data_IF_368440168938
#
_entry.id   IF_368440168938
#
_cell.length_a   1.000
_cell.length_b   1.000
_cell.length_c   1.000
_cell.angle_alpha   90.00
_cell.angle_beta   90.00
_cell.angle_gamma   90.00
#
_symmetry.space_group_name_H-M   'P 1'
#
loop_
_entity.id
_entity.type
_entity.pdbx_description
1 polymer ?
#
# COMPACT_ATOMS: atom_id res chain seq x y z
N UNK A 1 -2.83 -13.77 -42.02
CA UNK A 1 -2.85 -12.67 -41.37
C UNK A 1 -3.01 -11.35 -42.30
N UNK A 2 -4.08 -10.62 -42.05
CA UNK A 2 -4.56 -9.83 -42.21
C UNK A 2 -3.27 -8.75 -42.21
N UNK A 3 -3.04 -8.00 -43.64
CA UNK A 3 -2.19 -7.45 -44.28
C UNK A 3 -1.89 -6.22 -43.98
N UNK A 4 -2.87 -5.34 -43.73
CA UNK A 4 -2.68 -3.86 -43.11
C UNK A 4 -4.26 -3.43 -42.20
N UNK A 5 -4.23 -2.34 -41.74
CA UNK A 5 -5.04 -1.78 -40.91
C UNK A 5 -6.74 -1.79 -41.73
N UNK A 6 -7.70 -1.99 -40.72
CA UNK A 6 -9.44 -2.10 -41.61
C UNK A 6 -9.41 -0.93 -42.09
N UNK A 7 -10.74 -0.79 -42.97
CA UNK A 7 -11.21 0.14 -43.56
C UNK A 7 -11.89 1.13 -42.79
N UNK A 8 -11.52 2.60 -42.36
CA UNK A 8 -12.49 3.82 -41.76
C UNK A 8 -13.26 3.60 -42.36
N UNK A 9 -14.35 4.59 -41.46
CA UNK A 9 -15.65 4.86 -41.89
C UNK A 9 -16.04 5.90 -43.10
N UNK A 10 -14.80 6.52 -42.95
CA UNK A 10 -15.03 7.65 -43.97
C UNK A 10 -14.71 6.61 -45.50
N UNK A 11 -13.48 5.63 -45.53
CA UNK A 11 -12.89 5.09 -46.36
C UNK A 11 -14.28 4.06 -47.00
N UNK A 12 -14.44 3.39 -45.97
CA UNK A 12 -15.95 2.96 -46.50
C UNK A 12 -17.05 3.75 -46.99
N UNK A 13 -17.58 4.92 -46.95
CA UNK A 13 -18.31 6.06 -47.29
C UNK A 13 -17.78 6.51 -48.74
N UNK A 14 -16.20 6.85 -49.07
CA UNK A 14 -15.61 6.88 -50.19
C UNK A 14 -15.86 5.88 -51.20
N UNK A 15 -15.79 4.31 -50.91
CA UNK A 15 -16.12 3.23 -51.55
C UNK A 15 -17.13 3.09 -52.18
N UNK A 16 -17.75 3.56 -51.00
CA UNK A 16 -19.52 3.06 -51.48
C UNK A 16 -19.93 4.03 -52.95
N UNK A 17 -19.70 5.62 -52.34
CA UNK A 17 -19.95 6.44 -53.62
C UNK A 17 -18.89 6.42 -54.81
N UNK A 18 -17.76 6.26 -54.70
CA UNK A 18 -17.05 5.83 -56.02
C UNK A 18 -17.84 4.52 -56.61
N UNK A 19 -17.97 3.77 -55.76
CA UNK A 19 -18.55 2.57 -56.83
C UNK A 19 -20.41 2.74 -57.18
N UNK A 20 -21.01 2.98 -56.90
CA UNK A 20 -22.31 4.24 -57.16
C UNK A 20 -22.36 5.25 -58.78
N UNK A 21 -20.72 5.53 -58.70
CA UNK A 21 -20.59 6.18 -59.74
C UNK A 21 -19.84 5.54 -61.21
N UNK A 22 -19.97 3.96 -60.74
CA UNK A 22 -19.34 2.72 -61.58
C UNK A 22 -17.87 3.00 -62.03
N UNK A 23 -17.41 4.10 -61.00
CA UNK A 23 -15.38 3.59 -61.24
C UNK A 23 -14.85 2.40 -60.76
N UNK A 24 -14.01 1.88 -61.43
CA UNK A 24 -13.73 0.39 -61.97
C UNK A 24 -13.06 0.35 -60.23
N UNK A 25 -12.88 -1.20 -59.60
CA UNK A 25 -12.28 -1.60 -58.54
C UNK A 25 -11.05 -1.01 -58.21
N UNK A 26 -10.00 -0.92 -59.42
CA UNK A 26 -8.85 -0.77 -60.02
C UNK A 26 -8.31 0.86 -59.92
N UNK A 27 -9.86 1.61 -60.16
CA UNK A 27 -9.18 3.04 -60.09
C UNK A 27 -9.63 3.03 -58.35
N UNK A 28 -10.75 2.94 -57.76
CA UNK A 28 -11.04 3.12 -56.23
C UNK A 28 -9.71 2.82 -55.64
N UNK A 29 -9.30 1.62 -56.23
CA UNK A 29 -7.78 1.15 -55.27
C UNK A 29 -7.00 1.94 -55.24
N UNK A 30 -6.14 2.61 -56.88
CA UNK A 30 -5.31 3.78 -56.57
C UNK A 30 -5.60 4.95 -55.57
N UNK A 31 -7.59 5.41 -55.78
CA UNK A 31 -7.53 6.85 -55.51
C UNK A 31 -7.64 6.69 -53.73
N UNK A 32 -7.71 5.23 -53.27
CA UNK A 32 -7.68 5.37 -51.94
C UNK A 32 -6.49 4.83 -51.12
N UNK A 33 -5.69 4.24 -52.02
CA UNK A 33 -4.50 3.32 -51.95
C UNK A 33 -4.90 2.09 -51.12
N UNK A 34 -6.11 1.76 -51.06
CA UNK A 34 -6.33 0.32 -50.61
C UNK A 34 -6.35 -1.06 -51.44
N UNK A 35 -5.84 -2.25 -51.28
CA UNK A 35 -6.08 -3.20 -51.73
C UNK A 35 -7.48 -3.79 -52.38
N UNK A 36 -7.62 -3.94 -53.93
CA UNK A 36 -8.72 -4.31 -54.42
C UNK A 36 -9.78 -5.14 -53.69
N UNK A 37 -8.77 -6.38 -53.21
CA UNK A 37 -9.21 -7.16 -52.04
C UNK A 37 -10.29 -6.82 -51.02
N UNK A 38 -9.62 -6.01 -50.62
CA UNK A 38 -10.06 -5.10 -49.29
C UNK A 38 -11.65 -4.56 -49.93
N UNK A 39 -11.69 -3.66 -51.01
CA UNK A 39 -12.34 -2.95 -51.47
C UNK A 39 -14.18 -3.91 -51.88
N UNK A 40 -13.16 -5.16 -52.47
CA UNK A 40 -14.25 -5.88 -53.09
C UNK A 40 -15.07 -6.47 -51.90
N UNK A 41 -14.19 -6.66 -50.64
CA UNK A 41 -14.57 -7.93 -49.88
C UNK A 41 -16.12 -7.10 -48.51
N UNK A 42 -15.68 -5.48 -48.93
CA UNK A 42 -16.33 -4.63 -48.21
C UNK A 42 -17.66 -4.45 -48.69
N UNK A 43 -17.82 -4.24 -50.54
CA UNK A 43 -18.84 -4.02 -51.49
C UNK A 43 -19.41 -5.62 -51.53
N UNK A 44 -19.02 -6.72 -50.95
CA UNK A 44 -20.03 -8.09 -51.04
C UNK A 44 -20.92 -7.37 -49.72
N UNK A 45 -19.99 -6.94 -48.49
CA UNK A 45 -20.95 -7.08 -47.47
C UNK A 45 -21.14 -5.52 -46.62
N UNK A 46 -21.74 -4.64 -47.50
CA UNK A 46 -21.42 -3.35 -46.61
C UNK A 46 -21.88 -3.00 -45.08
N UNK A 47 -23.19 -3.70 -44.80
CA UNK A 47 -23.37 -4.23 -43.39
C UNK A 47 -22.36 -4.73 -42.41
N UNK A 48 -21.64 -4.97 -42.77
CA UNK A 48 -20.80 -5.83 -41.86
C UNK A 48 -19.74 -4.65 -40.83
N UNK A 49 -20.53 -4.09 -39.80
CA UNK A 49 -19.66 -3.11 -39.05
C UNK A 49 -18.64 -4.04 -38.17
N UNK A 50 -17.52 -3.76 -38.28
CA UNK A 50 -16.46 -4.49 -37.06
C UNK A 50 -15.88 -6.03 -37.45
N UNK A 51 -14.63 -6.00 -37.57
CA UNK A 51 -14.09 -7.79 -37.12
C UNK A 51 -14.93 -8.38 -35.93
N UNK A 52 -15.20 -8.98 -36.03
CA UNK A 52 -15.46 -10.03 -34.79
C UNK A 52 -14.80 -10.06 -33.83
N UNK A 53 -14.66 -9.57 -32.73
CA UNK A 53 -13.89 -9.25 -31.22
C UNK A 53 -12.72 -10.83 -31.57
N UNK A 54 -11.68 -10.57 -31.63
CA UNK A 54 -10.68 -11.61 -31.59
C UNK A 54 -10.90 -12.28 -30.37
N UNK A 55 -10.87 -14.02 -30.55
CA UNK A 55 -11.52 -14.80 -29.77
C UNK A 55 -10.69 -14.32 -28.29
N UNK A 56 -11.06 -14.62 -27.12
CA UNK A 56 -10.58 -14.52 -26.05
C UNK A 56 -10.28 -15.93 -25.76
N UNK A 57 -8.89 -16.15 -25.75
CA UNK A 57 -8.35 -17.84 -25.58
C UNK A 57 -7.67 -17.77 -24.34
N UNK A 58 -8.28 -18.25 -23.24
CA UNK A 58 -7.91 -18.49 -22.11
C UNK A 58 -8.87 -19.18 -20.91
N UNK A 59 -8.34 -19.95 -20.17
CA UNK A 59 -9.69 -20.75 -19.15
C UNK A 59 -9.95 -19.47 -18.64
N UNK A 60 -11.29 -19.37 -18.26
CA UNK A 60 -12.08 -18.39 -17.20
C UNK A 60 -12.60 -19.46 -16.33
N UNK A 61 -11.90 -18.27 -15.17
CA UNK A 61 -12.61 -18.69 -13.99
C UNK A 61 -14.04 -19.18 -13.84
N UNK A 62 -14.43 -20.39 -12.95
CA UNK A 62 -15.86 -20.86 -12.89
C UNK A 62 -16.45 -19.54 -11.81
N UNK A 63 -17.39 -19.02 -12.20
CA UNK A 63 -18.22 -18.67 -10.98
C UNK A 63 -17.88 -19.22 -9.65
N UNK A 64 -17.81 -20.31 -9.52
CA UNK A 64 -17.53 -20.89 -8.29
C UNK A 64 -16.23 -20.91 -7.60
N UNK A 65 -15.38 -21.14 -9.06
CA UNK A 65 -13.66 -20.57 -8.35
C UNK A 65 -13.46 -19.23 -8.13
N UNK A 66 -14.23 -18.07 -8.96
CA UNK A 66 -14.18 -16.76 -8.31
C UNK A 66 -14.71 -16.42 -6.89
N UNK A 67 -15.87 -16.69 -6.96
CA UNK A 67 -16.64 -17.17 -5.58
C UNK A 67 -15.97 -17.42 -4.27
N UNK A 68 -15.15 -18.63 -4.53
CA UNK A 68 -13.96 -19.63 -3.38
C UNK A 68 -12.92 -18.12 -3.37
N UNK A 69 -12.39 -17.89 -4.33
CA UNK A 69 -11.39 -16.78 -4.51
C UNK A 69 -11.26 -15.41 -3.71
N UNK A 70 -12.56 -14.67 -4.02
CA UNK A 70 -12.87 -13.75 -3.15
C UNK A 70 -13.40 -14.48 -1.82
N UNK A 71 -13.59 -15.33 -1.34
CA UNK A 71 -14.35 -15.17 0.01
C UNK A 71 -12.44 -15.66 0.80
N UNK A 72 -11.60 -16.26 0.19
CA UNK A 72 -10.36 -16.77 0.49
C UNK A 72 -10.25 -15.42 0.63
N UNK A 73 -9.52 -14.55 0.04
CA UNK A 73 -9.02 -12.97 -0.46
C UNK A 73 -9.59 -12.20 0.96
N UNK A 74 -11.12 -12.27 1.54
CA UNK A 74 -11.84 -11.61 1.83
C UNK A 74 -11.61 -11.74 3.48
N UNK A 75 -10.52 -13.03 4.06
CA UNK A 75 -10.09 -13.45 4.88
C UNK A 75 -8.58 -12.85 5.27
N UNK A 76 -8.27 -12.06 4.50
CA UNK A 76 -7.26 -11.27 4.33
C UNK A 76 -5.76 -11.65 4.91
N UNK A 77 -5.51 -13.28 4.95
CA UNK A 77 -4.77 -14.18 4.90
C UNK A 77 -3.76 -14.61 3.95
N UNK A 78 -4.45 -14.41 2.93
CA UNK A 78 -3.88 -14.92 1.39
C UNK A 78 -3.90 -13.54 0.58
N UNK A 79 -2.14 -13.68 0.03
CA UNK A 79 -1.93 -12.84 -1.02
C UNK A 79 -2.51 -13.13 -2.50
N UNK A 80 -2.33 -13.28 -4.09
CA UNK A 80 -2.44 -13.11 -4.91
C UNK A 80 -1.77 -14.62 -5.23
N UNK A 81 -0.78 -14.86 -4.98
CA UNK A 81 0.62 -15.56 -5.10
C UNK A 81 -0.13 -17.15 -4.64
N UNK A 82 -0.50 -17.02 -2.99
CA UNK A 82 -1.21 -17.98 -2.47
C UNK A 82 -2.48 -18.64 -2.96
N UNK A 83 -2.90 -17.68 -3.33
CA UNK A 83 -4.88 -18.79 -3.93
C UNK A 83 -4.30 -19.09 -5.54
N UNK A 84 -2.99 -18.73 -6.40
CA UNK A 84 -2.74 -19.04 -7.03
C UNK A 84 -2.22 -20.25 -6.91
N UNK A 85 -1.65 -20.96 -5.87
CA UNK A 85 -0.75 -22.04 -4.97
C UNK A 85 -2.28 -23.24 -5.03
N UNK A 86 -3.41 -22.81 -5.04
CA UNK A 86 -4.36 -23.65 -4.59
C UNK A 86 -5.39 -24.04 -5.98
N UNK A 87 -4.26 -23.81 -6.93
CA UNK A 87 -4.55 -24.89 -8.53
C UNK A 87 -6.30 -23.74 -8.84
N UNK A 88 -5.58 -22.84 -9.08
CA UNK A 88 -6.46 -22.55 -9.79
C UNK A 88 -6.08 -21.95 -11.50
N UNK A 89 -6.88 -22.27 -12.58
CA UNK A 89 -6.28 -22.14 -13.82
C UNK A 89 -5.75 -20.83 -14.41
N UNK A 90 -5.64 -20.09 -13.55
CA UNK A 90 -5.19 -18.30 -13.84
C UNK A 90 -4.20 -18.00 -13.11
N UNK A 91 -3.27 -17.12 -13.68
CA UNK A 91 -2.05 -16.78 -12.96
C UNK A 91 -2.01 -15.61 -11.96
N UNK A 92 -1.40 -15.12 -11.23
CA UNK A 92 -1.60 -14.60 -10.03
C UNK A 92 -1.83 -13.02 -10.49
N UNK A 93 -1.57 -12.37 -11.65
CA UNK A 93 -1.93 -11.27 -12.01
C UNK A 93 -3.14 -11.15 -12.24
N UNK A 94 -3.93 -12.56 -13.07
CA UNK A 94 -5.91 -12.33 -13.07
C UNK A 94 -6.54 -12.36 -12.05
N UNK A 95 -5.81 -13.16 -10.99
CA UNK A 95 -6.26 -12.70 -9.70
C UNK A 95 -6.25 -11.81 -9.03
N UNK A 96 -5.38 -10.90 -9.06
CA UNK A 96 -5.37 -9.55 -8.56
C UNK A 96 -6.18 -8.42 -9.60
N UNK A 97 -6.08 -8.61 -10.91
CA UNK A 97 -7.59 -7.93 -11.61
C UNK A 97 -8.78 -8.28 -11.14
N UNK A 98 -9.04 -9.66 -11.19
CA UNK A 98 -10.22 -10.09 -10.20
C UNK A 98 -10.90 -9.55 -8.90
N UNK A 99 -9.87 -9.59 -7.94
CA UNK A 99 -9.46 -9.10 -6.37
C UNK A 99 -9.81 -7.54 -6.93
N UNK A 100 -9.04 -6.55 -7.29
CA UNK A 100 -9.17 -5.28 -7.74
C UNK A 100 -10.59 -4.82 -8.59
N UNK A 101 -11.03 -5.65 -8.69
CA UNK A 101 -12.54 -5.43 -9.52
C UNK A 101 -13.41 -5.55 -8.79
N UNK A 102 -13.12 -6.14 -7.44
CA UNK A 102 -14.32 -6.95 -6.74
C UNK A 102 -14.68 -5.20 -5.81
N UNK A 103 -16.30 -4.83 -5.78
CA UNK A 103 -16.57 -3.22 -5.25
C UNK A 103 -16.04 -3.12 -3.99
N UNK A 104 -16.23 -4.45 -3.17
CA UNK A 104 -15.85 -4.27 -1.41
C UNK A 104 -14.31 -4.56 -1.00
N UNK A 105 -13.57 -5.02 -1.89
CA UNK A 105 -12.07 -5.38 -1.76
C UNK A 105 -11.60 -4.27 -2.39
N UNK A 106 -10.39 -4.06 -0.86
CA UNK A 106 -9.76 -2.86 -1.52
C UNK A 106 -8.07 -3.68 -0.78
N UNK A 107 -6.80 -3.39 -1.94
CA UNK A 107 -5.69 -3.67 -1.28
C UNK A 107 -4.90 -2.81 -0.33
N UNK A 108 -4.56 -2.99 0.70
CA UNK A 108 -4.39 -2.36 2.06
C UNK A 108 -3.46 -2.47 2.13
N UNK A 109 -2.21 -1.73 3.08
CA UNK A 109 -1.54 -1.97 4.47
C UNK A 109 -1.92 -1.94 5.10
N UNK A 110 -1.98 -2.94 6.34
CA UNK A 110 -2.21 -3.12 7.36
C UNK A 110 -1.40 -1.85 8.63
N UNK A 111 -2.44 -1.44 8.95
CA UNK A 111 -1.74 -0.65 9.80
C UNK A 111 -1.20 -0.71 11.47
N UNK A 112 -0.05 -0.71 11.88
CA UNK A 112 0.54 -1.32 13.35
C UNK A 112 0.28 0.00 14.01
N UNK A 113 -0.82 -0.42 14.91
CA UNK A 113 -1.49 0.42 15.98
C UNK A 113 -1.45 -0.66 17.01
N UNK A 114 -1.08 -0.19 18.50
CA UNK A 114 -1.04 -1.17 19.83
C UNK A 114 -2.97 -0.74 19.91
N UNK A 115 -3.36 -1.67 20.64
CA UNK A 115 -4.49 -1.81 20.73
C UNK A 115 -5.00 -0.56 22.04
N UNK A 116 -5.92 0.38 20.90
CA UNK A 116 -6.49 1.08 22.13
C UNK A 116 -7.87 0.87 23.03
N UNK A 117 -7.27 0.77 24.91
CA UNK A 117 -8.83 0.40 25.21
C UNK A 117 -9.00 1.64 25.85
N UNK A 118 -10.72 1.77 26.50
CA UNK A 118 -11.62 2.68 26.76
C UNK A 118 -10.23 3.00 27.50
N UNK A 119 -10.20 2.63 29.13
CA UNK A 119 -9.15 3.19 29.94
C UNK A 119 -7.62 4.18 29.50
N UNK A 120 -7.43 3.70 28.16
CA UNK A 120 -5.99 4.61 27.55
C UNK A 120 -6.33 5.64 26.74
N UNK A 121 -7.63 5.80 26.24
CA UNK A 121 -8.32 6.78 25.90
C UNK A 121 -8.51 7.56 27.11
N UNK A 122 -9.28 7.38 27.82
CA UNK A 122 -9.84 8.41 29.15
C UNK A 122 -8.22 8.88 29.93
N UNK A 123 -7.04 8.07 29.63
CA UNK A 123 -6.02 8.71 30.85
C UNK A 123 -4.97 9.76 29.60
N UNK A 124 -5.30 9.12 28.72
CA UNK A 124 -4.83 10.22 27.47
C UNK A 124 -5.10 11.60 27.43
N UNK A 125 -6.48 11.66 27.48
CA UNK A 125 -7.54 12.72 27.43
C UNK A 125 -7.52 13.19 29.35
N UNK A 126 -7.18 13.06 29.98
CA UNK A 126 -7.01 13.61 30.83
C UNK A 126 -5.34 14.48 31.24
N UNK A 127 -4.73 13.52 30.64
CA UNK A 127 -3.29 13.87 30.44
C UNK A 127 -3.06 15.34 29.55
N UNK A 128 -3.30 15.13 28.77
CA UNK A 128 -3.70 16.04 27.23
C UNK A 128 -4.40 17.33 28.02
N UNK A 129 -5.81 17.22 28.41
CA UNK A 129 -6.19 18.37 29.67
C UNK A 129 -5.29 18.94 30.61
N UNK A 130 -4.57 17.94 31.63
CA UNK A 130 -4.03 19.00 32.50
C UNK A 130 -2.49 19.43 31.41
N UNK A 131 -1.69 19.43 30.63
CA UNK A 131 -0.58 19.38 30.02
C UNK A 131 -1.16 21.19 28.82
N UNK A 132 -2.48 20.33 28.15
CA UNK A 132 -2.25 21.88 26.57
C UNK A 132 -1.85 23.28 27.08
N UNK A 133 -2.49 23.12 28.39
CA UNK A 133 -2.56 24.96 28.31
C UNK A 133 -1.40 25.44 29.21
N UNK A 134 -0.33 24.46 28.92
CA UNK A 134 1.17 24.89 29.67
C UNK A 134 1.59 26.05 28.24
N UNK A 135 2.58 27.01 28.43
CA UNK A 135 3.14 27.79 27.87
C UNK A 135 4.35 27.48 27.35
N UNK A 136 5.56 28.40 26.76
CA UNK A 136 6.59 27.98 26.07
C UNK A 136 7.78 27.50 27.26
N UNK A 137 7.30 28.45 28.29
CA UNK A 137 8.08 28.33 29.38
C UNK A 137 8.32 27.07 29.94
N UNK A 138 7.22 26.20 30.57
CA UNK A 138 7.37 24.62 30.35
C UNK A 138 7.70 24.11 29.38
N UNK A 139 7.43 23.95 28.14
CA UNK A 139 7.88 22.88 27.10
C UNK A 139 9.23 23.44 26.71
N UNK A 140 9.79 24.65 27.07
CA UNK A 140 11.50 24.97 26.93
C UNK A 140 12.09 24.00 27.89
N UNK A 141 11.81 24.11 29.19
CA UNK A 141 12.21 22.29 29.91
C UNK A 141 12.15 21.63 29.64
N UNK A 142 10.96 21.08 29.08
CA UNK A 142 11.05 19.26 28.50
C UNK A 142 12.12 18.92 27.89
N UNK A 143 13.15 18.33 28.63
CA UNK A 143 13.12 16.86 27.65
C UNK A 143 12.73 15.60 27.33
N UNK A 144 12.66 15.45 26.11
CA UNK A 144 11.62 14.36 25.53
C UNK A 144 12.96 13.14 25.79
N UNK A 145 12.75 11.97 25.93
CA UNK A 145 13.37 10.84 25.79
C UNK A 145 12.64 9.35 25.20
N UNK A 146 12.99 8.67 24.56
CA UNK A 146 12.23 7.18 24.33
C UNK A 146 13.60 6.30 24.02
N UNK A 147 13.18 4.82 23.84
CA UNK A 147 14.35 3.61 23.76
C UNK A 147 13.89 3.25 22.21
N UNK A 148 14.40 3.13 21.16
CA UNK A 148 13.95 2.52 20.40
C UNK A 148 14.89 1.22 19.49
N UNK A 149 13.87 -0.05 19.81
CA UNK A 149 14.49 -1.31 18.78
C UNK A 149 14.22 -1.46 17.24
N UNK A 150 15.53 -1.46 16.54
CA UNK A 150 15.77 -2.01 15.47
C UNK A 150 15.68 -3.11 14.90
N UNK A 151 15.05 -4.11 14.23
CA UNK A 151 15.23 -5.13 13.63
C UNK A 151 15.93 -5.65 12.52
N UNK A 152 17.05 -6.09 12.86
CA UNK A 152 17.81 -6.36 11.42
C UNK A 152 17.28 -7.23 10.51
N UNK A 153 16.18 -7.89 10.77
CA UNK A 153 15.54 -8.87 10.16
C UNK A 153 14.92 -8.65 8.57
N UNK A 154 15.08 -7.35 8.52
CA UNK A 154 14.01 -6.75 7.27
C UNK A 154 12.64 -5.90 7.82
N UNK A 155 12.22 -4.99 6.77
CA UNK A 155 11.00 -4.43 7.60
C UNK A 155 9.61 -4.94 8.03
N UNK A 156 8.71 -5.00 8.93
CA UNK A 156 8.16 -5.96 10.10
C UNK A 156 7.12 -4.57 9.29
N UNK A 157 6.72 -3.84 8.41
CA UNK A 157 6.08 -2.72 8.28
C UNK A 157 5.26 -2.86 6.71
N UNK A 158 5.66 -3.86 5.63
CA UNK A 158 5.32 -4.29 4.44
C UNK A 158 4.47 -5.71 4.77
N UNK A 159 3.19 -5.52 5.62
CA UNK A 159 2.26 -6.72 5.63
C UNK A 159 1.03 -6.11 4.59
N UNK A 160 0.72 -5.77 3.31
CA UNK A 160 0.05 -5.65 2.43
C UNK A 160 -0.88 -6.74 2.43
N UNK A 161 -2.59 -6.47 2.53
CA UNK A 161 -3.63 -7.87 2.51
C UNK A 161 -4.83 -6.80 1.53
N UNK A 162 -5.65 -8.49 1.34
CA UNK A 162 -6.55 -7.82 0.63
C UNK A 162 -7.53 -7.75 2.08
N UNK A 163 -8.15 -6.49 2.03
CA UNK A 163 -8.91 -5.62 3.07
C UNK A 163 -10.47 -6.00 2.77
N UNK A 164 -11.39 -6.70 2.80
CA UNK A 164 -12.91 -6.74 3.01
C UNK A 164 -13.33 -5.26 3.80
N UNK A 165 -13.74 -4.45 3.00
CA UNK A 165 -14.50 -3.18 3.32
C UNK A 165 -15.97 -3.10 4.32
N UNK A 166 -16.37 -4.64 4.28
CA UNK A 166 -17.62 -4.32 4.93
C UNK A 166 -16.68 -5.21 6.56
N UNK A 167 -15.63 -5.36 6.79
CA UNK A 167 -15.32 -6.05 8.22
C UNK A 167 -14.39 -4.21 8.95
N UNK A 168 -14.12 -4.75 10.22
CA UNK A 168 -12.92 -4.12 10.51
C UNK A 168 -11.42 -4.31 10.20
N UNK A 169 -10.93 -3.27 9.95
CA UNK A 169 -9.69 -3.04 9.65
C UNK A 169 -8.56 -4.04 10.36
N UNK A 170 -7.61 -4.59 10.26
CA UNK A 170 -6.31 -5.77 10.45
C UNK A 170 -5.65 -4.45 11.35
N UNK A 171 -4.98 -5.19 12.56
CA UNK A 171 -3.62 -4.51 12.89
C UNK A 171 -3.12 -5.56 13.01
N UNK A 172 -1.31 -5.62 12.38
CA UNK A 172 -0.09 -6.56 12.67
C UNK A 172 0.11 -6.49 14.00
N UNK A 173 -0.02 -7.23 14.82
CA UNK A 173 1.00 -7.37 16.51
C UNK A 173 2.40 -7.56 15.71
N UNK A 174 3.41 -6.65 16.21
CA UNK A 174 4.28 -6.39 15.69
C UNK A 174 5.17 -7.94 16.39
N UNK A 175 6.41 -8.36 15.92
CA UNK A 175 6.84 -10.07 16.57
C UNK A 175 7.88 -8.88 17.57
N UNK A 176 7.36 -9.47 18.81
CA UNK A 176 8.15 -9.01 20.31
C UNK A 176 9.59 -9.20 19.55
N UNK A 177 9.72 -10.63 19.57
CA UNK A 177 11.02 -11.56 19.98
C UNK A 177 11.44 -12.22 18.64
N UNK A 178 12.85 -13.00 18.40
CA UNK A 178 13.87 -13.42 17.88
C UNK A 178 14.00 -12.41 16.83
N UNK A 179 15.26 -12.61 15.57
CA UNK A 179 15.92 -11.91 15.28
C UNK A 179 17.03 -11.30 15.75
N UNK A 180 18.12 -10.72 14.95
CA UNK A 180 19.61 -10.08 15.71
C UNK A 180 18.53 -8.09 15.64
N UNK A 181 19.16 -7.75 17.19
CA UNK A 181 18.42 -6.38 17.13
C UNK A 181 19.61 -5.02 17.52
N UNK A 182 19.13 -4.13 17.98
CA UNK A 182 19.90 -2.86 17.91
C UNK A 182 18.58 -1.80 18.62
N UNK A 183 19.67 -1.57 19.74
CA UNK A 183 18.42 -0.79 20.67
C UNK A 183 19.46 0.21 20.68
N UNK A 184 18.74 1.66 20.96
CA UNK A 184 19.34 2.92 20.77
C UNK A 184 18.29 3.63 22.15
N UNK A 185 18.75 4.47 22.76
CA UNK A 185 18.14 5.59 23.15
C UNK A 185 18.19 6.89 23.19
N UNK A 186 18.11 7.80 23.52
CA UNK A 186 18.25 9.11 23.03
C UNK A 186 16.84 10.04 23.65
N UNK A 187 17.49 11.62 23.90
CA UNK A 187 16.69 12.58 24.20
C UNK A 187 16.49 13.60 23.20
N UNK A 188 15.26 14.61 23.33
CA UNK A 188 15.17 15.49 22.26
C UNK A 188 14.92 16.68 23.43
N UNK A 189 14.98 17.84 23.33
CA UNK A 189 14.52 18.88 24.16
C UNK A 189 14.55 20.41 22.72
N UNK A 190 14.05 21.62 22.92
CA UNK A 190 13.88 22.45 22.10
C UNK A 190 15.67 23.19 21.94
N UNK A 191 16.33 22.71 22.56
CA UNK A 191 17.65 23.51 22.71
C UNK A 191 18.88 22.23 21.98
N UNK A 192 18.33 21.20 21.92
CA UNK A 192 19.02 20.42 20.77
C UNK A 192 18.75 18.95 21.02
N UNK A 193 20.14 17.68 20.68
CA UNK A 193 19.46 15.97 21.19
C UNK A 193 20.32 15.44 21.98
N UNK A 194 20.27 14.84 22.63
CA UNK A 194 21.27 13.83 23.46
C UNK A 194 21.85 13.50 22.50
N UNK A 195 23.66 12.86 23.16
CA UNK A 195 23.86 11.83 22.36
C UNK A 195 23.30 10.86 22.47
N UNK A 196 23.35 9.90 21.38
CA UNK A 196 22.63 8.60 20.92
C UNK A 196 23.08 7.30 21.90
N UNK A 197 22.86 6.78 22.58
CA UNK A 197 23.38 5.85 22.91
C UNK A 197 22.95 4.03 22.57
N UNK A 198 23.81 3.16 22.37
CA UNK A 198 23.73 2.04 22.02
C UNK A 198 23.61 1.39 23.12
N UNK A 199 22.05 0.38 23.41
CA UNK A 199 21.94 -0.42 24.51
C UNK A 199 22.21 -1.82 24.26
N UNK A 200 23.27 -2.58 25.05
CA UNK A 200 23.42 -3.73 25.01
C UNK A 200 22.59 -5.00 25.53
N UNK A 201 22.07 -5.95 24.91
CA UNK A 201 21.48 -6.55 25.18
C UNK A 201 20.28 -6.35 25.94
N UNK A 202 19.72 -7.57 26.86
CA UNK A 202 17.97 -6.67 27.45
C UNK A 202 18.58 -5.71 28.96
N UNK A 203 17.62 -4.65 28.67
CA UNK A 203 18.08 -3.33 29.41
C UNK A 203 16.69 -4.19 30.95
N UNK A 204 17.38 -3.89 32.07
CA UNK A 204 17.09 -3.34 33.26
C UNK A 204 17.03 -2.02 33.80
N UNK A 205 16.76 -2.18 35.30
CA UNK A 205 16.10 -1.03 35.73
C UNK A 205 18.09 -0.12 35.89
N UNK A 206 18.80 -0.99 36.85
CA UNK A 206 20.02 -0.48 37.18
C UNK A 206 20.52 -0.26 35.41
N UNK A 207 20.82 -0.46 34.20
CA UNK A 207 21.35 -0.42 33.47
C UNK A 207 20.75 0.80 32.67
N UNK A 208 19.42 1.00 33.02
CA UNK A 208 18.62 2.01 32.50
C UNK A 208 18.84 3.34 33.55
N UNK A 209 18.97 3.59 34.49
CA UNK A 209 20.11 4.31 35.61
C UNK A 209 21.01 4.60 34.93
N UNK A 210 22.24 4.15 34.61
CA UNK A 210 23.73 4.78 34.34
C UNK A 210 23.16 5.05 32.62
N UNK A 211 22.46 4.77 31.94
CA UNK A 211 21.88 5.13 30.57
C UNK A 211 21.54 6.71 30.70
N UNK A 212 20.48 7.00 32.06
CA UNK A 212 20.16 8.57 32.23
C UNK A 212 21.53 9.47 33.14
N UNK A 213 22.30 8.55 33.93
CA UNK A 213 23.27 8.95 34.48
C UNK A 213 24.31 9.48 33.59
N UNK A 214 24.54 8.63 32.64
CA UNK A 214 26.08 9.06 31.81
C UNK A 214 25.39 9.71 30.38
N UNK A 215 24.22 9.87 29.82
CA UNK A 215 23.94 10.84 28.67
C UNK A 215 23.01 11.67 28.83
N UNK A 216 21.80 11.51 29.76
CA UNK A 216 20.74 12.44 30.06
C UNK A 216 20.93 13.68 31.00
N UNK A 217 21.56 12.71 31.98
CA UNK A 217 21.91 14.39 32.93
C UNK A 217 22.80 15.15 32.86
N UNK A 218 24.10 14.75 31.83
CA UNK A 218 25.06 16.06 31.50
C UNK A 218 24.26 16.43 30.12
N UNK A 219 23.26 15.99 29.62
CA UNK A 219 22.54 16.62 27.90
C UNK A 219 22.16 18.18 29.38
N UNK A 220 21.15 17.17 30.17
CA UNK A 220 20.22 18.27 30.69
C UNK A 220 21.07 19.78 31.70
N UNK A 221 22.12 19.22 31.79
CA UNK A 221 22.94 20.22 32.88
C UNK A 221 24.17 21.58 31.82
N UNK A 222 24.00 20.68 30.23
CA UNK A 222 25.18 21.45 29.29
C UNK A 222 23.98 22.52 28.91
N UNK A 223 22.56 22.12 28.14
CA UNK A 223 20.89 22.90 27.81
C UNK A 223 20.63 23.67 28.89
N UNK A 224 20.81 22.95 30.31
CA UNK A 224 20.05 24.13 31.33
C UNK A 224 20.53 24.39 32.51
N UNK A 225 21.77 23.97 32.81
CA UNK A 225 22.46 24.52 33.96
C UNK A 225 22.31 23.81 35.21
N UNK A 226 22.95 23.16 35.99
CA UNK A 226 22.99 22.79 37.07
C UNK A 226 21.37 22.48 38.13
N UNK A 227 21.00 23.58 38.01
CA UNK A 227 19.81 23.93 39.17
C UNK A 227 18.45 23.81 38.14
N UNK A 228 18.42 22.95 38.01
CA UNK A 228 16.70 22.83 37.30
C UNK A 228 16.50 21.56 36.34
N UNK A 229 17.41 20.67 37.57
CA UNK A 229 16.72 18.74 36.95
C UNK A 229 15.62 18.17 38.08
N UNK A 230 14.33 18.48 37.38
CA UNK A 230 13.15 17.88 37.87
C UNK A 230 12.74 16.87 37.56
N UNK A 231 12.86 15.54 37.40
CA UNK A 231 12.72 14.38 36.83
C UNK A 231 11.25 14.22 37.65
N UNK A 232 10.28 13.97 36.03
CA UNK A 232 8.85 13.58 36.33
C UNK A 232 8.65 12.29 35.38
N UNK A 233 9.15 10.68 36.33
CA UNK A 233 8.94 10.00 35.70
C UNK A 233 7.57 9.26 35.46
N UNK A 234 7.08 9.81 34.19
CA UNK A 234 5.67 8.57 33.92
C UNK A 234 6.11 7.57 33.30
N UNK A 235 6.51 7.01 34.01
CA UNK A 235 6.61 5.17 33.05
C UNK A 235 5.34 4.51 33.04
N UNK A 236 4.82 5.22 31.54
CA UNK A 236 3.95 4.58 31.36
C UNK A 236 3.75 2.73 30.93
N UNK A 237 4.32 2.12 31.96
CA UNK A 237 4.09 0.54 31.90
C UNK A 237 2.55 0.64 31.70
N UNK A 238 2.69 0.37 30.26
CA UNK A 238 1.27 -0.63 30.52
C UNK A 238 1.43 -1.60 31.00
N UNK A 239 -0.06 -2.40 31.85
CA UNK A 239 -0.32 -3.52 31.89
C UNK A 239 -0.58 -4.18 30.47
#
# INVERSE_FOLDING_TARGET
MPRGPPLSDIEKGQILALHYQLTSLRDISKELGRSVGAIQRFLKNPSRTSRARAHVTGEKLTVRQEKAMIRKASTGNFSAQDLKDLGLPVGARRIQQNLSATPHLKYTKMTTAPMMTALHRENRVKWVRRIIGKGDHFWNKVIFSDEKKFNLDGPDVNACYWHDLRKDERFFSKRQNGGASVMVWGGISPYGVSPMVFLNGNQDSRKYCATLDQALLPFAAEMYGEMAIGFTSKIGLYP
#
